data_IF_596050732741
#
_entry.id   IF_596050732741
#
_cell.length_a   1.000
_cell.length_b   1.000
_cell.length_c   1.000
_cell.angle_alpha   90.00
_cell.angle_beta   90.00
_cell.angle_gamma   90.00
#
_symmetry.space_group_name_H-M   'P 1'
#
loop_
_entity.id
_entity.type
_entity.pdbx_description
1 polymer ?
#
# COMPACT_ATOMS: atom_id res chain seq x y z
N UNK A 1 -2.70 6.54 15.73
CA UNK A 1 -1.47 6.42 14.31
C UNK A 1 -1.41 5.22 13.63
N UNK A 2 -1.12 5.38 12.41
CA UNK A 2 -1.60 4.01 11.59
C UNK A 2 -0.20 3.36 11.43
N UNK A 3 0.67 2.18 11.36
CA UNK A 3 1.88 1.32 11.20
C UNK A 3 1.70 1.07 9.54
N UNK A 4 2.29 1.33 8.70
CA UNK A 4 1.93 1.53 7.17
C UNK A 4 3.06 -0.29 7.33
N UNK A 5 3.94 -0.27 7.93
CA UNK A 5 4.71 -1.60 7.93
C UNK A 5 3.99 -2.70 7.79
N UNK A 6 2.72 -2.75 9.07
CA UNK A 6 1.88 -4.01 9.56
C UNK A 6 1.18 -4.18 8.11
N UNK A 7 0.31 -2.95 7.62
CA UNK A 7 -0.10 -2.76 6.19
C UNK A 7 0.54 -3.57 5.18
N UNK A 8 1.76 -3.14 5.05
CA UNK A 8 2.61 -3.97 4.11
C UNK A 8 2.89 -5.28 3.89
N UNK A 9 3.02 -5.97 5.11
CA UNK A 9 3.01 -7.46 5.50
C UNK A 9 1.60 -7.92 5.15
N UNK A 10 0.47 -6.97 5.54
CA UNK A 10 -1.05 -7.56 5.47
C UNK A 10 -1.19 -7.67 3.73
N UNK A 11 -0.56 -6.44 3.36
CA UNK A 11 -0.52 -7.02 1.60
C UNK A 11 0.03 -7.72 0.76
N UNK A 12 1.65 -7.86 1.25
CA UNK A 12 1.94 -9.11 1.34
C UNK A 12 2.05 -10.63 1.26
N UNK A 13 0.46 -10.74 2.49
CA UNK A 13 0.39 -12.22 2.62
C UNK A 13 -1.17 -12.11 1.32
N UNK A 14 -1.37 -10.93 1.16
CA UNK A 14 -2.66 -11.47 0.41
C UNK A 14 -2.32 -11.59 -1.62
N UNK A 15 -1.32 -11.67 -1.80
CA UNK A 15 -0.81 -11.12 -3.16
C UNK A 15 0.20 -12.45 -2.85
N UNK A 16 -0.54 -13.17 -4.42
CA UNK A 16 0.49 -14.35 -4.55
C UNK A 16 2.00 -14.91 -4.72
N UNK A 17 2.42 -15.73 -3.76
CA UNK A 17 3.60 -15.78 -3.77
C UNK A 17 4.59 -15.90 -5.35
N UNK A 18 3.41 -16.28 -6.06
CA UNK A 18 3.63 -17.02 -7.44
C UNK A 18 4.14 -15.40 -8.68
N UNK A 19 3.18 -14.42 -8.00
CA UNK A 19 2.98 -13.41 -8.90
C UNK A 19 4.10 -12.20 -8.59
N UNK A 20 4.50 -12.21 -7.44
CA UNK A 20 5.29 -11.36 -7.00
C UNK A 20 7.15 -11.62 -7.52
N UNK A 21 7.48 -10.57 -8.02
CA UNK A 21 9.06 -9.94 -8.80
C UNK A 21 9.51 -10.92 -7.99
N UNK A 22 10.85 -11.37 -8.35
CA UNK A 22 11.75 -11.58 -7.16
C UNK A 22 12.65 -10.18 -6.70
N UNK A 23 12.69 -9.22 -8.04
CA UNK A 23 12.66 -7.50 -7.45
C UNK A 23 12.15 -6.59 -6.47
N UNK A 24 10.99 -7.32 -6.00
CA UNK A 24 10.20 -6.51 -5.35
C UNK A 24 10.66 -6.41 -3.85
N UNK A 25 10.75 -5.17 -3.34
CA UNK A 25 11.03 -5.26 -1.97
C UNK A 25 10.19 -4.94 -0.79
N UNK A 26 10.72 -4.59 0.48
CA UNK A 26 9.38 -4.85 1.18
C UNK A 26 9.01 -2.90 1.16
N UNK A 27 9.89 -2.42 0.59
CA UNK A 27 9.72 -1.06 0.44
C UNK A 27 9.18 -0.43 -0.71
N UNK A 28 9.13 -0.99 -1.61
CA UNK A 28 8.30 -1.03 -2.78
C UNK A 28 6.61 -1.36 -2.23
N UNK A 29 6.32 -2.22 -1.33
CA UNK A 29 4.83 -2.24 -0.95
C UNK A 29 4.59 -1.29 0.06
N UNK A 30 5.48 -0.27 0.97
CA UNK A 30 5.11 0.18 1.84
C UNK A 30 5.42 1.81 0.58
N UNK A 31 5.73 2.11 -0.31
CA UNK A 31 5.89 2.90 -1.17
C UNK A 31 4.24 3.24 -2.06
N UNK A 32 3.73 1.82 -2.40
CA UNK A 32 2.61 1.46 -2.83
C UNK A 32 1.66 1.54 -2.52
N UNK A 33 1.79 1.64 -0.33
CA UNK A 33 0.69 1.75 0.28
C UNK A 33 0.61 3.40 0.12
N UNK A 34 1.51 4.06 0.68
CA UNK A 34 1.18 5.57 0.65
C UNK A 34 0.81 6.02 -0.30
N UNK A 35 0.88 5.96 -1.81
CA UNK A 35 0.58 6.36 -2.94
C UNK A 35 -1.50 5.80 -2.72
N UNK A 36 -1.56 4.96 -2.14
CA UNK A 36 -2.69 4.30 -1.97
C UNK A 36 -3.76 5.39 -1.06
N UNK A 37 -2.88 5.57 0.29
CA UNK A 37 -3.00 6.42 1.24
C UNK A 37 -3.48 7.88 0.63
N UNK A 38 -2.37 8.28 -0.20
CA UNK A 38 -3.32 10.02 -0.51
C UNK A 38 -3.75 9.85 -1.82
N UNK A 39 -4.16 8.92 -2.41
CA UNK A 39 -5.09 8.61 -3.44
C UNK A 39 -6.40 8.57 -2.94
N UNK A 40 -6.42 7.60 -1.35
CA UNK A 40 -8.21 7.92 -0.37
C UNK A 40 -8.12 9.15 -0.25
N UNK A 41 -6.97 10.07 0.08
CA UNK A 41 -7.44 11.07 0.66
C UNK A 41 -8.04 12.26 -0.36
N UNK A 42 -7.64 12.13 -1.80
CA UNK A 42 -8.08 13.08 -2.60
C UNK A 42 -9.32 12.64 -3.19
N UNK A 43 -9.84 11.37 -3.07
CA UNK A 43 -11.04 10.99 -3.62
C UNK A 43 -12.35 11.12 -2.67
N UNK A 44 -11.70 10.69 -1.51
CA UNK A 44 -12.55 11.50 -0.34
C UNK A 44 -12.95 13.07 -0.20
N UNK A 45 -12.47 13.67 -1.44
CA UNK A 45 -12.29 15.27 -0.56
C UNK A 45 -11.57 15.93 0.43
N UNK A 46 -10.44 14.81 1.39
CA UNK A 46 -10.00 15.71 2.08
C UNK A 46 -8.58 16.34 1.77
N UNK A 47 -8.25 16.60 0.97
CA UNK A 47 -7.08 17.01 0.25
C UNK A 47 -6.28 18.31 0.88
N UNK A 48 -7.74 19.12 1.81
CA UNK A 48 -7.09 20.19 2.91
C UNK A 48 -6.10 19.13 4.42
N UNK A 49 -6.88 18.34 4.83
CA UNK A 49 -6.33 18.12 5.64
C UNK A 49 -5.69 16.60 5.49
N UNK A 50 -4.40 16.64 4.28
CA UNK A 50 -3.30 16.06 3.67
C UNK A 50 -1.95 16.73 4.14
N UNK A 51 -0.99 16.58 4.30
CA UNK A 51 0.50 17.07 4.06
C UNK A 51 1.43 15.18 4.44
N UNK A 52 2.66 15.87 3.74
CA UNK A 52 3.65 14.89 3.51
C UNK A 52 4.56 14.38 5.08
N UNK A 53 4.31 15.36 5.59
CA UNK A 53 4.45 15.58 7.12
C UNK A 53 3.83 15.00 7.94
N UNK A 54 2.89 13.82 7.63
CA UNK A 54 1.76 12.39 8.55
C UNK A 54 2.44 11.49 8.16
N UNK A 55 3.64 11.23 7.50
CA UNK A 55 4.08 10.21 7.38
C UNK A 55 5.34 10.08 7.78
N UNK A 56 5.55 9.78 8.63
CA UNK A 56 6.62 9.46 9.99
C UNK A 56 7.20 8.76 9.99
N UNK A 57 8.75 8.65 9.86
CA UNK A 57 9.83 7.48 9.41
C UNK A 57 10.65 7.44 10.68
N UNK A 58 10.25 6.24 11.00
CA UNK A 58 11.33 6.00 12.64
C UNK A 58 12.42 5.16 12.15
N UNK A 59 13.96 5.84 12.04
CA UNK A 59 14.77 5.21 11.87
C UNK A 59 15.23 4.19 12.87
N UNK A 60 16.07 2.60 12.27
CA UNK A 60 16.42 1.48 13.14
C UNK A 60 17.47 2.46 14.10
N UNK A 61 17.93 1.76 14.90
CA UNK A 61 18.86 2.87 16.09
C UNK A 61 20.34 2.37 15.37
N UNK A 62 21.19 3.36 15.65
CA UNK A 62 22.30 2.83 15.05
C UNK A 62 22.90 1.97 16.09
N UNK A 63 23.51 1.07 15.68
CA UNK A 63 24.29 0.17 16.26
C UNK A 63 25.73 0.15 17.47
N UNK A 64 26.02 1.44 16.63
CA UNK A 64 27.34 1.82 17.02
C UNK A 64 26.67 3.25 18.19
N UNK A 65 25.71 3.44 18.48
CA UNK A 65 25.25 5.00 19.40
C UNK A 65 24.92 4.35 20.65
N UNK A 66 26.79 4.92 21.38
CA UNK A 66 26.67 4.49 22.54
C UNK A 66 25.69 5.56 23.36
N UNK A 67 24.85 4.81 24.60
CA UNK A 67 23.94 5.53 25.14
C UNK A 67 24.65 6.82 25.96
N UNK A 68 23.34 7.74 25.90
CA UNK A 68 23.84 8.95 25.93
C UNK A 68 23.67 9.23 27.57
N UNK A 69 24.95 9.47 28.37
CA UNK A 69 25.13 9.25 29.68
C UNK A 69 24.33 10.38 30.67
N UNK A 70 23.34 10.74 29.74
CA UNK A 70 22.61 12.29 30.51
C UNK A 70 21.26 11.90 30.39
N UNK A 71 21.11 11.45 32.46
CA UNK A 71 19.44 11.12 32.23
C UNK A 71 18.72 12.59 32.43
N UNK A 72 18.63 13.94 32.05
CA UNK A 72 17.70 14.42 32.08
C UNK A 72 17.41 15.20 30.87
N UNK A 73 17.65 14.50 29.78
CA UNK A 73 16.70 15.10 28.77
C UNK A 73 15.41 14.37 28.19
N UNK A 74 14.26 15.35 28.95
CA UNK A 74 12.94 14.73 28.25
C UNK A 74 12.60 13.65 28.21
N UNK A 75 11.55 13.19 28.60
CA UNK A 75 10.46 12.13 27.99
C UNK A 75 10.48 12.47 26.56
N UNK A 76 11.14 12.14 25.83
CA UNK A 76 10.52 12.12 24.38
C UNK A 76 9.37 10.63 24.15
N UNK A 77 8.34 10.92 23.96
CA UNK A 77 7.19 10.16 23.84
C UNK A 77 7.57 9.05 22.70
N UNK A 78 8.48 7.95 23.15
CA UNK A 78 9.19 8.00 22.04
C UNK A 78 8.82 5.66 21.85
N UNK A 79 8.32 5.52 22.09
CA UNK A 79 7.81 4.20 22.27
C UNK A 79 7.24 3.19 21.03
N UNK A 80 7.94 4.51 19.75
CA UNK A 80 7.66 3.45 18.42
C UNK A 80 8.49 2.92 17.93
N UNK A 81 8.24 1.56 17.56
CA UNK A 81 9.27 0.82 16.92
C UNK A 81 10.21 1.15 15.68
N UNK A 82 10.99 0.78 14.96
CA UNK A 82 11.36 1.60 13.92
C UNK A 82 10.51 1.28 12.50
N UNK A 83 10.13 2.26 11.71
CA UNK A 83 9.09 1.76 10.74
C UNK A 83 8.63 2.99 10.14
N UNK A 84 7.53 2.86 9.43
CA UNK A 84 6.99 3.80 8.70
C UNK A 84 5.57 3.87 9.40
N UNK A 85 5.01 4.97 9.60
CA UNK A 85 3.69 5.04 9.93
C UNK A 85 3.24 6.32 9.74
N UNK A 86 1.80 6.52 9.73
CA UNK A 86 1.00 7.72 9.23
C UNK A 86 0.16 8.25 10.48
N UNK A 87 0.51 9.63 10.78
CA UNK A 87 0.01 10.27 11.49
C UNK A 87 -1.56 9.92 11.99
N UNK A 88 -2.00 9.65 11.06
CA UNK A 88 -3.91 9.55 11.20
C UNK A 88 -3.68 8.06 11.72
N UNK A 89 -5.01 7.79 12.73
CA UNK A 89 -5.51 6.28 12.47
C UNK A 89 -6.69 6.00 11.34
N UNK A 90 -6.65 5.26 10.60
CA UNK A 90 -7.38 4.95 9.63
C UNK A 90 -8.41 3.63 9.89
N UNK A 91 -9.55 4.10 9.94
CA UNK A 91 -10.38 2.74 9.88
C UNK A 91 -10.13 1.52 9.47
N UNK A 92 -11.35 0.64 9.88
CA UNK A 92 -10.64 -0.66 8.80
C UNK A 92 -11.15 -0.25 7.82
N UNK A 93 -12.09 0.08 7.35
CA UNK A 93 -12.71 0.33 6.23
C UNK A 93 -11.70 0.63 5.14
N UNK A 94 -11.18 2.32 6.02
CA UNK A 94 -10.23 2.84 5.10
C UNK A 94 -8.68 2.12 4.85
N UNK A 95 -8.17 1.41 5.55
CA UNK A 95 -7.37 -0.33 5.57
C UNK A 95 -7.65 -0.87 4.28
N UNK A 96 -9.34 -1.32 4.64
CA UNK A 96 -9.22 -2.20 3.38
C UNK A 96 -8.94 -1.62 2.43
N UNK A 97 -9.50 -0.55 2.40
CA UNK A 97 -10.22 0.04 0.68
C UNK A 97 -8.01 0.46 0.14
N UNK A 98 -7.47 0.91 1.83
CA UNK A 98 -5.72 1.23 0.87
C UNK A 98 -5.10 0.10 0.11
N UNK A 99 -5.47 -1.30 0.91
CA UNK A 99 -5.31 -2.95 1.02
C UNK A 99 -5.26 -3.04 -0.64
N UNK A 100 -6.51 -2.99 -0.97
CA UNK A 100 -7.11 -3.27 -2.26
C UNK A 100 -6.46 -2.27 -3.56
N UNK A 101 -6.25 -1.23 -3.29
CA UNK A 101 -5.72 -0.11 -4.17
C UNK A 101 -4.31 -0.54 -4.62
N UNK A 102 -3.82 -0.76 -3.27
CA UNK A 102 -2.36 -1.80 -3.04
C UNK A 102 -2.38 -3.62 -3.89
N UNK A 103 -2.78 -3.95 -3.56
CA UNK A 103 -3.03 -5.33 -4.43
C UNK A 103 -3.55 -4.43 -5.90
N UNK A 104 -4.17 -3.73 -6.69
CA UNK A 104 -4.30 -3.19 -7.79
C UNK A 104 -3.36 -2.84 -8.51
N UNK A 105 -2.63 -1.56 -7.73
CA UNK A 105 -1.42 -1.03 -8.17
C UNK A 105 -0.56 -2.35 -8.62
N UNK A 106 -0.31 -3.14 -8.05
CA UNK A 106 0.41 -4.38 -7.80
C UNK A 106 0.33 -5.22 -9.04
N UNK A 107 -1.17 -5.72 -9.06
CA UNK A 107 -1.19 -6.17 -10.35
C UNK A 107 -1.31 -5.43 -11.91
N UNK A 108 -1.71 -4.42 -11.44
CA UNK A 108 -1.36 -3.00 -12.83
C UNK A 108 0.35 -3.31 -13.22
N UNK A 109 0.69 -3.24 -12.56
CA UNK A 109 2.56 -3.17 -12.38
C UNK A 109 3.01 -4.46 -13.28
N UNK A 110 2.67 -5.88 -12.61
CA UNK A 110 2.85 -7.05 -13.51
C UNK A 110 2.12 -7.22 -14.80
N UNK A 111 1.02 -6.55 -15.18
CA UNK A 111 0.88 -6.55 -16.25
C UNK A 111 1.18 -5.48 -17.50
N UNK A 112 1.93 -4.58 -16.74
CA UNK A 112 2.75 -3.50 -17.77
C UNK A 112 4.17 -4.44 -18.13
N UNK A 113 4.82 -5.20 -16.87
CA UNK A 113 5.79 -5.79 -17.30
C UNK A 113 5.56 -7.56 -18.13
N UNK A 114 4.36 -7.42 -18.18
CA UNK A 114 3.78 -9.36 -18.78
C UNK A 114 4.40 -7.91 -20.59
N UNK A 115 3.25 -7.03 -20.77
CA UNK A 115 3.62 -6.34 -21.82
C UNK A 115 4.55 -5.76 -22.94
N UNK A 116 5.47 -5.37 -21.78
CA UNK A 116 6.70 -5.46 -22.64
C UNK A 116 7.68 -6.68 -22.49
N UNK A 117 7.73 -7.77 -22.00
CA UNK A 117 7.86 -8.96 -22.68
C UNK A 117 7.28 -9.74 -23.69
N UNK A 118 6.37 -8.86 -24.12
CA UNK A 118 5.38 -9.43 -24.99
C UNK A 118 5.66 -8.92 -26.48
N UNK A 119 6.37 -7.46 -26.12
CA UNK A 119 6.49 -6.56 -27.17
C UNK A 119 8.19 -7.08 -27.65
N UNK A 120 8.74 -7.65 -26.93
CA UNK A 120 10.28 -7.98 -27.06
C UNK A 120 10.43 -9.53 -27.92
N UNK A 121 9.48 -9.81 -27.85
CA UNK A 121 8.98 -11.99 -28.09
C UNK A 121 8.97 -11.88 -29.47
N UNK A 122 7.86 -10.87 -30.46
CA UNK A 122 7.51 -10.76 -31.39
C UNK A 122 8.96 -11.03 -32.60
N UNK A 123 9.51 -10.71 -32.38
CA UNK A 123 10.77 -11.03 -33.35
C UNK A 123 11.86 -11.86 -33.33
N UNK A 124 11.27 -13.04 -32.44
CA UNK A 124 12.80 -14.15 -32.47
C UNK A 124 12.01 -15.24 -32.07
N UNK A 125 10.73 -15.71 -31.54
CA UNK A 125 10.30 -16.85 -31.02
C UNK A 125 8.94 -17.09 -30.89
N UNK A 126 8.07 -17.68 -31.55
CA UNK A 126 6.61 -18.12 -31.36
C UNK A 126 6.85 -18.80 -30.51
N UNK A 127 7.06 -18.63 -29.14
CA UNK A 127 6.95 -19.15 -28.16
C UNK A 127 5.18 -19.24 -27.85
N UNK A 128 4.36 -20.02 -27.85
CA UNK A 128 2.78 -19.94 -27.43
C UNK A 128 2.98 -20.10 -25.39
N UNK A 129 3.61 -18.91 -25.17
CA UNK A 129 2.77 -18.84 -23.31
C UNK A 129 1.28 -18.36 -23.88
N UNK A 130 0.34 -19.34 -23.55
CA UNK A 130 -0.39 -18.72 -23.44
C UNK A 130 -1.14 -17.44 -22.66
N UNK A 131 -1.60 -16.93 -23.49
CA UNK A 131 -3.06 -15.57 -23.07
C UNK A 131 -3.59 -16.15 -21.45
N UNK A 132 -3.38 -17.63 -20.83
CA UNK A 132 -3.90 -17.28 -19.50
C UNK A 132 -2.99 -16.67 -18.29
N UNK A 133 -2.05 -16.26 -18.24
CA UNK A 133 -1.47 -15.61 -17.13
C UNK A 133 -2.00 -14.01 -17.26
N UNK A 134 -2.22 -13.34 -18.22
CA UNK A 134 -2.65 -12.18 -18.44
C UNK A 134 -4.17 -12.35 -17.99
N UNK A 135 -5.07 -13.31 -18.76
CA UNK A 135 -6.10 -13.08 -18.19
C UNK A 135 -6.46 -12.83 -17.09
N UNK A 136 -5.70 -13.87 -16.51
CA UNK A 136 -6.11 -14.53 -14.59
C UNK A 136 -5.16 -13.05 -14.31
N UNK A 137 -4.71 -12.46 -14.36
CA UNK A 137 -4.31 -10.97 -13.19
C UNK A 137 -5.11 -10.41 -13.90
N UNK A 138 -5.40 -9.88 -15.36
CA UNK A 138 -7.27 -9.04 -15.58
C UNK A 138 -7.98 -9.30 -14.90
N UNK A 139 -8.49 -10.28 -14.38
CA UNK A 139 -9.88 -10.55 -13.88
C UNK A 139 -9.69 -10.60 -12.28
N UNK A 140 -8.13 -10.45 -12.12
CA UNK A 140 -8.13 -10.45 -10.59
C UNK A 140 -8.00 -9.04 -10.19
N UNK A 141 -7.36 -8.15 -11.33
CA UNK A 141 -7.82 -6.49 -10.97
C UNK A 141 -9.37 -6.13 -11.03
N UNK A 142 -10.07 -7.11 -12.11
CA UNK A 142 -11.01 -6.59 -12.22
C UNK A 142 -12.35 -7.21 -10.78
N UNK A 143 -11.91 -8.22 -10.10
CA UNK A 143 -12.24 -8.31 -9.07
C UNK A 143 -11.80 -7.60 -7.74
N UNK A 144 -10.89 -7.27 -7.74
CA UNK A 144 -10.58 -5.99 -6.72
C UNK A 144 -11.20 -5.19 -6.86
N UNK A 145 -11.60 -4.34 -8.02
CA UNK A 145 -12.01 -3.21 -7.83
C UNK A 145 -13.52 -2.93 -7.60
N UNK A 146 -14.21 -4.63 -7.83
CA UNK A 146 -15.56 -4.77 -7.17
C UNK A 146 -15.51 -4.58 -6.01
N UNK A 147 -14.16 -5.28 -5.07
CA UNK A 147 -14.62 -5.44 -3.80
C UNK A 147 -14.44 -3.70 -3.49
N UNK A 148 -13.35 -3.11 -4.35
CA UNK A 148 -13.24 -1.78 -3.34
C UNK A 148 -14.65 -0.91 -3.65
N UNK A 149 -14.88 -0.84 -4.09
CA UNK A 149 -15.99 0.04 -4.87
C UNK A 149 -17.35 -0.23 -3.96
N UNK A 150 -17.33 -1.90 -3.39
CA UNK A 150 -18.16 -2.08 -2.54
C UNK A 150 -17.60 -1.72 -0.92
N UNK A 151 -16.42 -1.31 -0.43
CA UNK A 151 -16.07 -1.02 0.84
C UNK A 151 -15.65 0.72 0.28
N UNK A 152 -15.94 1.24 -0.20
CA UNK A 152 -16.22 2.79 -0.51
C UNK A 152 -17.46 3.03 -0.38
N UNK A 153 -18.62 2.45 -0.82
CA UNK A 153 -19.86 2.66 -0.64
C UNK A 153 -20.01 2.80 0.78
N UNK A 154 -19.61 1.50 1.31
CA UNK A 154 -19.66 1.50 3.17
C UNK A 154 -18.98 3.20 3.72
N UNK A 155 -18.09 3.49 3.21
CA UNK A 155 -17.12 4.42 3.84
C UNK A 155 -18.15 6.01 3.59
N UNK A 156 -18.80 5.80 2.45
CA UNK A 156 -19.32 6.94 2.15
C UNK A 156 -20.85 7.07 3.60
N UNK A 157 -21.33 5.93 3.30
CA UNK A 157 -22.82 5.53 3.38
C UNK A 157 -22.63 6.28 4.90
N UNK A 158 -21.55 5.81 6.07
CA UNK A 158 -20.83 6.11 6.92
C UNK A 158 -20.74 7.18 7.40
N UNK A 159 -20.48 8.25 6.89
CA UNK A 159 -19.80 9.48 6.91
C UNK A 159 -21.15 10.52 6.42
N UNK A 160 -22.22 10.07 5.84
CA UNK A 160 -23.49 10.63 5.48
C UNK A 160 -24.86 10.66 6.73
N UNK A 161 -24.20 9.38 7.87
CA UNK A 161 -25.18 9.30 9.09
C UNK A 161 -24.59 9.57 9.91
N UNK A 162 -23.08 10.18 9.84
CA UNK A 162 -22.32 10.92 11.24
C UNK A 162 -22.66 12.23 11.18
N UNK A 163 -23.55 12.78 10.29
CA UNK A 163 -24.01 14.28 10.34
C UNK A 163 -24.95 14.61 10.81
N UNK A 164 -26.21 13.49 11.25
CA UNK A 164 -27.38 13.60 12.11
C UNK A 164 -27.23 13.43 13.66
N UNK A 165 -26.32 13.99 14.20
CA UNK A 165 -26.29 14.06 15.44
C UNK A 165 -25.80 15.58 16.33
#
# INVERSE_FOLDING_TARGET
MTDIVKLAQRLHRRIKWQEIPEEMTSEDLIEILCDAIRMLYVISGRTFNFSEDKFIVVPEPDEDTEEPENPDEEEKDDDLEPGVYFADDLELDEQEWILLEGEIAFYNLALSNVDDLQSYTTDAMAVTHGDKPYKNIKSTVEDRQAKQAVVWTRMVRFNQLGVSG
#
